data_IF_408188086927
#
_entry.id   IF_408188086927
#
_cell.length_a   1.000
_cell.length_b   1.000
_cell.length_c   1.000
_cell.angle_alpha   90.00
_cell.angle_beta   90.00
_cell.angle_gamma   90.00
#
_symmetry.space_group_name_H-M   'P 1'
#
loop_
_entity.id
_entity.type
_entity.pdbx_description
1 polymer ?
#
# COMPACT_ATOMS: atom_id res chain seq x y z
N UNK A 1 -21.48 6.72 -2.08
CA UNK A 1 -21.71 5.44 -2.23
C UNK A 1 -20.55 5.88 -3.98
N UNK A 2 -19.41 5.55 -3.38
CA UNK A 2 -18.06 5.73 -4.66
C UNK A 2 -18.28 4.32 -5.06
N UNK A 3 -18.08 4.85 -6.37
CA UNK A 3 -17.73 3.62 -7.33
C UNK A 3 -16.31 3.14 -7.57
N UNK A 4 -16.01 1.83 -7.59
CA UNK A 4 -14.86 1.57 -7.93
C UNK A 4 -14.34 1.29 -9.01
N UNK A 5 -13.85 1.55 -9.65
CA UNK A 5 -12.92 1.19 -10.69
C UNK A 5 -11.36 0.76 -10.94
N UNK A 6 -11.17 -0.59 -12.17
CA UNK A 6 -9.79 -0.71 -11.92
C UNK A 6 -8.35 -0.13 -12.10
N UNK A 7 -7.62 0.20 -11.17
CA UNK A 7 -6.45 0.83 -11.54
C UNK A 7 -5.77 0.47 -11.53
N UNK A 8 -4.39 0.56 -12.60
CA UNK A 8 -3.17 -0.18 -12.45
C UNK A 8 -2.05 0.51 -11.81
N UNK A 9 -1.80 -0.52 -10.86
CA UNK A 9 -0.32 -0.29 -9.65
C UNK A 9 0.67 0.38 -10.60
N UNK A 10 1.44 0.03 -11.33
CA UNK A 10 2.29 0.95 -12.65
C UNK A 10 1.49 1.28 -13.69
N UNK A 11 1.17 1.79 -14.42
CA UNK A 11 0.53 2.68 -15.69
C UNK A 11 1.18 2.02 -16.80
N UNK A 12 0.16 1.47 -17.36
CA UNK A 12 0.03 1.16 -19.20
C UNK A 12 1.01 1.62 -19.87
N UNK A 13 0.99 3.19 -19.69
CA UNK A 13 1.88 4.39 -20.25
C UNK A 13 3.25 4.11 -19.92
N UNK A 14 3.46 3.27 -19.00
CA UNK A 14 5.03 3.14 -18.04
C UNK A 14 5.78 1.81 -18.11
N UNK A 15 4.79 0.81 -19.44
CA UNK A 15 4.88 -0.49 -19.07
C UNK A 15 4.67 -1.57 -17.81
N UNK A 16 3.48 -0.86 -17.38
CA UNK A 16 2.29 -1.68 -16.84
C UNK A 16 1.64 -2.86 -17.44
N UNK A 17 1.59 -3.89 -16.82
CA UNK A 17 0.53 -5.41 -17.32
C UNK A 17 -0.39 -5.16 -17.25
N UNK A 18 -1.41 -6.08 -17.50
CA UNK A 18 -3.12 -6.14 -17.48
C UNK A 18 -3.11 -7.62 -16.93
N UNK A 19 -2.53 -7.61 -15.42
CA UNK A 19 -2.38 -8.55 -14.56
C UNK A 19 -3.19 -8.52 -13.58
N UNK A 20 -3.25 -9.74 -12.89
CA UNK A 20 -3.97 -9.49 -11.42
C UNK A 20 -3.08 -8.65 -10.89
N UNK A 21 -1.64 -9.19 -10.39
CA UNK A 21 -0.88 -8.59 -9.73
C UNK A 21 -0.61 -6.64 -9.78
N UNK A 22 -1.08 -6.64 -10.75
CA UNK A 22 -0.82 -5.33 -11.28
C UNK A 22 -2.24 -4.21 -11.11
N UNK A 23 -3.15 -4.88 -10.67
CA UNK A 23 -4.77 -4.35 -10.89
C UNK A 23 -5.47 -4.18 -9.12
N UNK A 24 -5.94 -2.63 -9.22
CA UNK A 24 -6.04 -2.36 -8.24
C UNK A 24 -7.23 -1.62 -7.95
N UNK A 25 -8.42 -1.86 -6.96
CA UNK A 25 -9.99 -1.14 -6.76
C UNK A 25 -8.89 0.23 -6.63
N UNK A 26 -9.96 1.34 -7.00
CA UNK A 26 -9.84 2.54 -6.65
C UNK A 26 -10.88 3.21 -7.08
N UNK A 27 -11.22 4.40 -6.45
CA UNK A 27 -12.79 5.52 -7.00
C UNK A 27 -12.28 6.25 -7.80
N UNK A 28 -12.83 6.61 -8.70
CA UNK A 28 -12.76 7.39 -10.08
C UNK A 28 -12.17 8.90 -9.67
N UNK A 29 -12.30 9.52 -8.73
CA UNK A 29 -11.46 10.26 -8.39
C UNK A 29 -10.08 10.04 -7.88
N UNK A 30 -9.65 9.09 -6.90
CA UNK A 30 -8.23 8.57 -6.96
C UNK A 30 -7.23 8.19 -8.13
N UNK A 31 -8.61 7.00 -9.16
CA UNK A 31 -7.64 6.68 -9.77
C UNK A 31 -7.19 7.87 -11.16
N UNK A 32 -8.24 8.57 -10.88
CA UNK A 32 -8.14 10.02 -12.37
C UNK A 32 -6.83 11.06 -11.75
N UNK A 33 -6.78 11.14 -10.47
CA UNK A 33 -5.93 11.87 -9.54
C UNK A 33 -4.20 11.27 -9.92
N UNK A 34 -4.32 9.58 -9.20
CA UNK A 34 -3.19 9.10 -10.13
C UNK A 34 -2.18 9.34 -11.57
N UNK A 35 -3.60 9.23 -12.19
CA UNK A 35 -3.13 9.01 -13.70
C UNK A 35 -2.08 8.26 -14.17
N UNK A 36 -1.03 8.99 -15.06
CA UNK A 36 0.02 7.66 -15.33
C UNK A 36 1.19 7.88 -14.70
N UNK A 37 1.17 7.78 -13.35
CA UNK A 37 2.14 7.56 -11.95
C UNK A 37 2.03 6.36 -11.66
N UNK A 38 3.20 6.09 -11.14
CA UNK A 38 3.22 4.68 -10.20
C UNK A 38 2.86 4.98 -9.24
N UNK A 39 1.95 3.97 -8.86
CA UNK A 39 1.29 3.68 -7.39
C UNK A 39 2.09 4.79 -6.34
N UNK A 40 3.22 4.26 -6.11
CA UNK A 40 4.50 4.91 -5.43
C UNK A 40 4.72 6.39 -5.18
N UNK A 41 4.88 7.01 -6.34
CA UNK A 41 5.11 7.62 -6.98
C UNK A 41 4.14 8.79 -6.64
N UNK A 42 2.47 8.26 -6.46
CA UNK A 42 1.59 9.09 -6.78
C UNK A 42 0.91 9.16 -5.31
N UNK A 43 1.09 8.20 -4.55
CA UNK A 43 1.20 8.32 -3.09
C UNK A 43 2.02 9.35 -2.57
N UNK A 44 3.48 9.41 -2.21
CA UNK A 44 4.20 10.33 -1.99
C UNK A 44 3.84 11.46 -2.06
N UNK A 45 3.42 12.40 -3.10
CA UNK A 45 2.91 14.09 -3.66
C UNK A 45 1.75 13.59 -3.23
N UNK A 46 0.74 12.79 -2.72
CA UNK A 46 -0.98 12.87 -2.69
C UNK A 46 -0.94 12.71 -1.00
N UNK A 47 -0.47 12.23 -0.31
CA UNK A 47 -0.07 12.38 0.84
C UNK A 47 0.88 13.27 1.55
N UNK A 48 0.41 14.48 2.19
CA UNK A 48 0.57 15.46 2.86
C UNK A 48 1.57 14.17 4.23
N UNK A 49 0.60 13.42 4.58
CA UNK A 49 1.00 12.32 5.49
C UNK A 49 0.69 10.85 5.29
N UNK A 50 1.40 9.97 4.87
CA UNK A 50 1.16 8.89 5.01
C UNK A 50 0.44 8.36 6.61
N UNK A 51 -0.52 9.46 7.27
CA UNK A 51 -0.51 8.79 8.77
C UNK A 51 -1.76 8.74 8.96
N UNK A 52 -2.05 8.00 10.23
CA UNK A 52 -3.39 8.16 10.62
C UNK A 52 -3.95 9.38 11.29
N UNK A 53 -5.40 9.82 11.52
CA UNK A 53 -5.82 11.17 12.21
C UNK A 53 -4.78 11.58 13.22
N UNK A 54 -3.62 10.61 13.50
CA UNK A 54 -2.78 11.18 14.90
C UNK A 54 -1.28 11.17 14.19
N UNK A 55 -1.00 11.59 12.94
CA UNK A 55 -0.03 12.09 12.84
C UNK A 55 0.99 10.53 12.42
N UNK A 56 0.62 9.61 12.65
CA UNK A 56 1.49 8.37 12.79
C UNK A 56 1.50 7.67 11.54
N UNK A 57 2.61 7.25 10.96
CA UNK A 57 2.83 6.71 9.65
C UNK A 57 2.20 4.92 9.71
N UNK A 58 1.29 5.07 8.57
CA UNK A 58 0.15 4.07 8.40
C UNK A 58 1.51 2.55 8.60
N UNK A 59 2.64 2.39 8.02
CA UNK A 59 3.90 1.84 7.90
C UNK A 59 4.22 1.00 9.43
N UNK A 60 4.29 2.25 10.11
CA UNK A 60 4.65 2.16 11.73
C UNK A 60 3.71 1.63 12.67
N UNK A 61 3.41 0.01 11.97
CA UNK A 61 2.75 -1.31 12.95
C UNK A 61 3.97 -1.55 13.66
N UNK A 62 3.72 -1.17 14.94
CA UNK A 62 4.70 -2.03 16.04
C UNK A 62 5.53 -3.09 15.88
N UNK A 63 6.96 -1.99 15.45
CA UNK A 63 8.07 -3.19 15.31
C UNK A 63 8.37 -4.18 16.47
N UNK A 64 8.09 -3.17 17.46
CA UNK A 64 8.31 -4.29 18.68
C UNK A 64 7.73 -5.45 18.88
N UNK A 65 6.22 -5.44 18.00
CA UNK A 65 5.59 -6.89 18.21
C UNK A 65 5.91 -8.32 17.37
N UNK A 66 6.84 -7.81 16.59
CA UNK A 66 7.18 -8.54 15.19
C UNK A 66 8.85 -9.10 15.80
N UNK A 67 9.49 -8.49 16.93
CA UNK A 67 10.61 -8.90 17.78
C UNK A 67 10.66 -9.80 18.80
N UNK A 68 9.68 -9.74 19.52
CA UNK A 68 8.96 -10.56 20.13
C UNK A 68 8.35 -11.94 19.96
N UNK A 69 8.25 -11.79 18.08
CA UNK A 69 7.50 -13.49 17.48
C UNK A 69 8.32 -14.13 17.13
N UNK A 70 9.87 -13.51 17.08
CA UNK A 70 11.26 -14.34 16.61
C UNK A 70 11.47 -15.11 18.04
N UNK A 71 11.07 -14.51 19.30
CA UNK A 71 11.96 -15.40 20.41
C UNK A 71 10.78 -16.15 20.75
N UNK A 72 9.77 -15.90 20.72
CA UNK A 72 8.52 -17.26 20.89
C UNK A 72 8.48 -17.95 19.97
N UNK A 73 8.83 -17.88 18.37
CA UNK A 73 9.39 -19.14 17.60
C UNK A 73 10.48 -19.84 18.17
N UNK A 74 11.38 -19.38 18.90
CA UNK A 74 12.68 -19.98 18.64
C UNK A 74 12.31 -21.15 19.95
N UNK A 75 11.69 -20.65 20.88
CA UNK A 75 11.33 -21.38 22.54
C UNK A 75 10.44 -22.46 21.69
N UNK A 76 9.11 -22.39 21.46
CA UNK A 76 8.45 -23.95 20.73
C UNK A 76 8.80 -24.51 20.00
N UNK A 77 9.86 -24.50 19.18
CA UNK A 77 10.82 -25.05 17.92
C UNK A 77 11.94 -25.57 19.00
N UNK A 78 12.22 -25.69 20.27
CA UNK A 78 13.23 -26.09 21.28
C UNK A 78 12.80 -27.41 22.50
N UNK A 79 11.21 -27.54 22.27
CA UNK A 79 10.94 -28.66 22.55
C UNK A 79 10.64 -29.85 22.25
#
# INVERSE_FOLDING_TARGET
MAVAEVDHIRPLARGGLHEWPNLAPACAWCNRSKGDRDVIEWLSRSTGEGLTGDNRAITEGDRGRLENASQLLHEVTSS
#
